data_IF_430390080993
#
_entry.id   IF_430390080993
#
_cell.length_a   1.000
_cell.length_b   1.000
_cell.length_c   1.000
_cell.angle_alpha   90.00
_cell.angle_beta   90.00
_cell.angle_gamma   90.00
#
_symmetry.space_group_name_H-M   'P 1'
#
loop_
_entity.id
_entity.type
_entity.pdbx_description
1 polymer ?
#
# COMPACT_ATOMS: atom_id res chain seq x y z
N UNK A 1 16.73 -29.53 1.04
CA UNK A 1 15.65 -28.48 1.54
C UNK A 1 16.23 -26.63 1.40
N UNK A 2 16.02 -26.56 0.50
CA UNK A 2 16.56 -25.30 0.12
C UNK A 2 14.89 -24.68 -0.98
N UNK A 3 14.45 -23.53 -0.38
CA UNK A 3 13.81 -22.55 -1.21
C UNK A 3 12.59 -22.33 -0.94
N UNK A 4 12.89 -21.25 -0.93
CA UNK A 4 11.95 -19.96 -0.30
C UNK A 4 12.30 -18.05 -0.22
N UNK A 5 13.78 -18.01 -0.73
CA UNK A 5 14.29 -16.85 -0.46
C UNK A 5 14.53 -15.55 -1.60
N UNK A 6 14.12 -16.41 -2.74
CA UNK A 6 14.41 -15.63 -3.76
C UNK A 6 13.39 -14.84 -5.15
N UNK A 7 12.22 -15.31 -3.98
CA UNK A 7 10.84 -13.87 -4.66
C UNK A 7 10.74 -12.64 -4.32
N UNK A 8 11.02 -12.09 -3.10
CA UNK A 8 11.36 -10.88 -2.97
C UNK A 8 12.36 -10.11 -4.03
N UNK A 9 13.17 -10.47 -4.46
CA UNK A 9 14.50 -10.18 -4.95
C UNK A 9 14.07 -9.16 -6.41
N UNK A 10 13.10 -10.37 -6.72
CA UNK A 10 12.71 -10.21 -8.58
C UNK A 10 11.98 -9.08 -8.71
N UNK A 11 10.89 -8.55 -7.54
CA UNK A 11 9.92 -7.54 -8.26
C UNK A 11 11.32 -6.54 -7.88
N UNK A 12 11.38 -6.07 -6.97
CA UNK A 12 12.31 -4.65 -6.43
C UNK A 12 13.73 -4.57 -7.51
N UNK A 13 13.64 -5.54 -8.60
CA UNK A 13 14.16 -5.44 -9.96
C UNK A 13 13.78 -5.19 -10.99
N UNK A 14 12.49 -5.16 -11.42
CA UNK A 14 11.40 -5.08 -12.26
C UNK A 14 11.19 -3.86 -12.26
N UNK A 15 10.67 -2.94 -10.52
CA UNK A 15 10.46 -1.46 -10.59
C UNK A 15 11.82 -0.74 -10.99
N UNK A 16 12.77 -0.76 -10.63
CA UNK A 16 14.03 -0.56 -10.92
C UNK A 16 14.31 -0.34 -12.38
N UNK A 17 13.98 -1.63 -13.31
CA UNK A 17 14.35 -1.32 -14.76
C UNK A 17 13.23 -0.95 -15.47
N UNK A 18 12.20 -0.23 -14.82
CA UNK A 18 10.91 0.69 -15.59
C UNK A 18 12.39 2.30 -15.87
N UNK A 19 12.81 2.20 -14.52
CA UNK A 19 13.23 3.42 -14.33
C UNK A 19 14.40 4.07 -15.16
N UNK A 20 15.39 3.12 -15.84
CA UNK A 20 16.71 2.84 -16.34
C UNK A 20 16.54 2.80 -18.07
N UNK A 21 14.96 3.17 -18.59
CA UNK A 21 15.10 2.99 -19.75
C UNK A 21 15.19 4.07 -20.74
N UNK A 22 14.96 5.11 -20.13
CA UNK A 22 15.02 6.68 -21.25
C UNK A 22 15.97 7.30 -21.01
N UNK A 23 16.97 7.20 -22.06
CA UNK A 23 17.31 8.08 -23.05
C UNK A 23 16.40 8.82 -23.07
N UNK A 24 16.63 10.04 -23.63
CA UNK A 24 15.92 10.99 -24.59
C UNK A 24 16.05 11.38 -26.11
N UNK A 25 16.22 10.18 -26.35
CA UNK A 25 16.39 10.39 -28.19
C UNK A 25 15.04 11.16 -28.50
N UNK A 26 16.05 12.01 -28.75
CA UNK A 26 15.31 13.64 -29.63
C UNK A 26 14.72 13.37 -31.17
N UNK A 27 14.21 12.14 -30.91
CA UNK A 27 13.19 11.86 -32.14
C UNK A 27 11.97 12.38 -31.12
N UNK A 28 11.29 13.42 -31.89
CA UNK A 28 10.18 13.85 -32.10
C UNK A 28 9.22 13.49 -31.19
N UNK A 29 9.37 14.75 -30.28
CA UNK A 29 8.15 14.63 -29.37
C UNK A 29 7.19 14.65 -30.47
N UNK A 30 6.23 13.38 -30.94
CA UNK A 30 5.46 14.04 -32.07
C UNK A 30 4.40 14.49 -30.68
N UNK A 31 3.78 15.56 -30.73
CA UNK A 31 2.99 16.30 -30.24
C UNK A 31 1.63 15.57 -30.19
N UNK A 32 1.39 14.53 -28.53
CA UNK A 32 1.25 14.06 -28.68
C UNK A 32 -0.71 14.58 -28.82
N UNK A 33 -0.79 15.39 -29.34
CA UNK A 33 -2.27 16.17 -29.38
C UNK A 33 -2.29 16.73 -28.00
N UNK A 34 -3.90 17.57 -28.46
CA UNK A 34 -4.37 18.31 -27.24
C UNK A 34 -5.37 18.00 -26.78
N UNK A 35 -6.02 18.50 -25.71
CA UNK A 35 -7.51 18.14 -25.11
C UNK A 35 -8.27 19.58 -25.59
N UNK A 36 -9.72 19.10 -26.28
CA UNK A 36 -10.46 20.32 -26.66
C UNK A 36 -10.46 21.27 -25.12
N UNK A 37 -10.24 20.61 -24.26
CA UNK A 37 -10.94 21.83 -22.17
C UNK A 37 -9.44 20.67 -22.14
N UNK A 38 -9.59 21.69 -20.50
CA UNK A 38 -8.39 21.03 -19.02
C UNK A 38 -9.43 20.15 -18.69
N UNK A 39 -8.64 18.39 -18.37
CA UNK A 39 -9.16 17.72 -17.63
C UNK A 39 -10.18 17.88 -16.40
N UNK A 40 -11.19 17.42 -16.48
CA UNK A 40 -12.20 17.57 -15.02
C UNK A 40 -11.59 16.93 -14.09
N UNK A 41 -11.23 15.73 -14.24
CA UNK A 41 -11.27 14.08 -13.66
C UNK A 41 -9.61 13.17 -14.35
N UNK A 42 -9.35 13.11 -13.46
CA UNK A 42 -8.68 11.66 -13.72
C UNK A 42 -8.69 10.82 -12.94
N UNK A 43 -9.05 9.30 -13.46
CA UNK A 43 -8.91 8.03 -12.85
C UNK A 43 -8.15 7.20 -13.45
N UNK A 44 -7.49 6.43 -12.12
CA UNK A 44 -6.77 5.75 -12.09
C UNK A 44 -6.45 4.27 -11.26
N UNK A 45 -5.91 3.11 -11.43
CA UNK A 45 -5.03 2.49 -10.99
C UNK A 45 -3.96 2.21 -10.46
N UNK A 46 -3.59 1.21 -9.25
CA UNK A 46 -2.29 1.24 -8.87
C UNK A 46 -2.02 -0.07 -8.13
N UNK A 47 -0.52 -0.48 -8.14
CA UNK A 47 -0.22 -1.47 -7.61
C UNK A 47 1.39 -1.05 -7.03
N UNK A 48 1.20 -2.24 -6.19
CA UNK A 48 2.69 -1.75 -5.55
C UNK A 48 2.93 -2.73 -4.51
N UNK A 49 4.01 -2.41 -3.63
CA UNK A 49 4.21 -3.02 -2.14
C UNK A 49 4.47 -2.02 -1.00
N UNK A 50 3.99 -2.75 -0.09
CA UNK A 50 3.37 -1.76 1.08
C UNK A 50 4.16 -2.59 2.08
N UNK A 51 4.89 -1.71 2.84
CA UNK A 51 6.30 -2.62 3.75
C UNK A 51 5.60 -1.70 5.17
N UNK A 52 5.10 -2.73 6.06
CA UNK A 52 4.80 -2.78 7.11
C UNK A 52 5.57 -1.97 8.60
N UNK A 53 5.42 -1.01 9.43
CA UNK A 53 5.88 -0.91 10.10
C UNK A 53 6.00 -1.56 11.18
N UNK A 54 4.58 -2.71 11.53
CA UNK A 54 4.18 -3.46 12.55
C UNK A 54 4.82 -3.53 13.91
N UNK A 55 4.66 -2.31 13.91
CA UNK A 55 5.08 -1.58 16.20
C UNK A 55 3.94 -1.94 16.43
N UNK A 56 3.93 -1.91 17.56
CA UNK A 56 3.32 -2.25 18.82
C UNK A 56 3.48 -3.42 19.76
N UNK A 57 2.60 -3.80 20.80
CA UNK A 57 2.72 -5.17 21.90
C UNK A 57 2.19 -6.78 20.61
N UNK A 58 1.24 -6.32 20.37
CA UNK A 58 0.78 -7.46 19.49
C UNK A 58 1.67 -8.14 18.30
N UNK A 59 2.61 -7.32 17.28
CA UNK A 59 3.17 -7.59 16.56
C UNK A 59 4.78 -7.91 17.13
N UNK A 60 4.65 -7.23 18.62
CA UNK A 60 6.24 -7.98 19.38
C UNK A 60 6.15 -8.89 20.24
N UNK A 61 4.89 -9.16 20.49
CA UNK A 61 4.17 -10.72 21.02
C UNK A 61 4.17 -11.76 19.82
N UNK A 62 4.12 -11.65 18.61
CA UNK A 62 3.76 -12.34 17.79
C UNK A 62 5.34 -12.84 17.40
N UNK A 63 6.24 -12.40 16.52
CA UNK A 63 7.25 -11.82 16.59
C UNK A 63 8.17 -12.64 17.30
N UNK A 64 7.83 -12.96 18.70
CA UNK A 64 9.02 -13.31 19.96
C UNK A 64 8.35 -14.65 20.01
N UNK A 65 6.84 -15.34 19.74
CA UNK A 65 6.61 -16.71 20.28
C UNK A 65 6.58 -17.07 19.32
N UNK A 66 6.54 -16.67 17.66
CA UNK A 66 6.67 -17.23 16.42
C UNK A 66 7.68 -17.21 15.79
N UNK A 67 7.86 -17.87 14.71
CA UNK A 67 8.96 -17.80 13.48
C UNK A 67 8.77 -16.83 12.59
N UNK A 68 8.20 -15.40 13.02
CA UNK A 68 7.61 -14.10 12.13
C UNK A 68 8.68 -13.35 12.37
N UNK A 69 8.65 -12.51 11.64
CA UNK A 69 9.40 -11.25 11.64
C UNK A 69 8.88 -10.30 11.01
N UNK A 70 8.81 -8.94 11.22
CA UNK A 70 7.98 -7.83 11.59
C UNK A 70 7.64 -7.52 9.74
N UNK A 71 8.77 -7.57 9.42
CA UNK A 71 8.78 -8.01 7.59
C UNK A 71 7.40 -8.94 6.92
N UNK A 72 7.72 -9.95 7.66
CA UNK A 72 6.53 -10.60 7.08
C UNK A 72 4.81 -10.34 7.13
N UNK A 73 4.67 -9.43 7.60
CA UNK A 73 3.45 -8.43 7.37
C UNK A 73 3.02 -7.37 6.59
N UNK A 74 4.29 -7.08 6.11
CA UNK A 74 4.40 -6.81 4.46
C UNK A 74 3.75 -7.49 3.28
N UNK A 75 3.43 -6.40 2.43
CA UNK A 75 2.69 -7.16 1.08
C UNK A 75 2.28 -6.74 -0.25
N UNK A 76 1.96 -6.98 -1.11
CA UNK A 76 1.52 -6.62 -2.40
C UNK A 76 0.45 -5.48 -1.85
N UNK A 77 0.40 -3.85 -2.59
CA UNK A 77 -0.79 -3.56 -2.46
C UNK A 77 -1.38 -3.46 -3.45
N UNK A 78 -2.95 -2.82 -3.94
CA UNK A 78 -3.32 -2.71 -5.43
C UNK A 78 -4.45 -1.42 -4.88
N UNK A 79 -5.00 -0.72 -5.52
CA UNK A 79 -5.88 0.56 -5.54
C UNK A 79 -6.58 1.17 -6.70
N UNK A 80 -7.69 1.94 -6.13
CA UNK A 80 -7.92 2.83 -7.21
C UNK A 80 -7.85 4.26 -6.84
N UNK A 81 -7.54 5.01 -7.65
CA UNK A 81 -8.13 6.39 -7.34
C UNK A 81 -8.99 7.45 -7.93
N UNK A 82 -9.73 8.50 -7.85
CA UNK A 82 -10.39 9.14 -8.66
C UNK A 82 -9.69 10.61 -8.35
N UNK A 83 -9.10 11.76 -9.35
CA UNK A 83 -8.62 12.93 -8.85
C UNK A 83 -9.47 13.89 -9.55
N UNK A 84 -9.84 15.02 -8.36
CA UNK A 84 -10.88 16.24 -9.22
C UNK A 84 -10.16 17.23 -9.44
N UNK A 85 -9.46 17.89 -10.50
CA UNK A 85 -8.98 19.14 -10.16
C UNK A 85 -9.72 20.16 -9.99
N UNK A 86 -9.54 21.11 -8.86
CA UNK A 86 -9.83 22.26 -8.11
C UNK A 86 -9.27 23.45 -8.66
N UNK A 87 -7.93 23.59 -8.74
CA UNK A 87 -6.96 24.46 -9.58
C UNK A 87 -5.87 23.86 -10.40
N UNK A 88 -5.24 24.87 -10.67
CA UNK A 88 -4.13 24.35 -12.01
C UNK A 88 -3.61 23.23 -11.29
N UNK A 89 -2.99 23.76 -9.88
CA UNK A 89 -2.05 23.10 -9.11
C UNK A 89 -2.67 22.13 -8.10
N UNK A 90 -3.97 21.79 -7.66
CA UNK A 90 -4.37 21.15 -6.61
C UNK A 90 -5.68 20.41 -7.20
N UNK A 91 -5.65 18.97 -6.70
CA UNK A 91 -6.67 18.02 -6.83
C UNK A 91 -7.17 17.60 -5.45
N UNK A 92 -8.48 17.07 -5.47
CA UNK A 92 -9.33 16.54 -4.42
C UNK A 92 -8.82 15.02 -5.13
N UNK A 93 -8.41 13.83 -4.28
CA UNK A 93 -8.06 12.88 -4.79
C UNK A 93 -8.94 11.57 -3.67
N UNK A 94 -9.60 11.35 -4.31
CA UNK A 94 -10.61 10.01 -3.26
C UNK A 94 -9.67 8.47 -3.81
N UNK A 95 -9.32 7.70 -2.70
CA UNK A 95 -8.48 6.45 -2.69
C UNK A 95 -8.63 5.39 -2.32
N UNK A 96 -9.23 3.95 -2.69
CA UNK A 96 -9.49 3.28 -2.09
C UNK A 96 -8.08 2.27 -2.76
N UNK A 97 -7.22 1.51 -1.30
CA UNK A 97 -6.62 0.62 -1.27
C UNK A 97 -7.02 -0.88 -0.96
N UNK A 98 -6.23 -1.75 -1.10
CA UNK A 98 -5.86 -3.24 -0.81
C UNK A 98 -4.93 -3.86 -0.45
N UNK A 99 -4.52 -4.62 0.68
CA UNK A 99 -3.05 -4.91 1.03
C UNK A 99 -3.34 -6.18 1.82
N UNK A 100 -3.31 -7.48 1.27
CA UNK A 100 -3.76 -8.40 2.36
C UNK A 100 -1.88 -9.42 2.44
N UNK A 101 -1.84 -10.30 3.66
CA UNK A 101 -0.54 -10.89 3.83
C UNK A 101 -1.52 -12.13 4.51
N UNK A 102 -1.03 -13.10 4.60
CA UNK A 102 -1.15 -14.59 5.07
C UNK A 102 0.31 -14.93 5.24
N UNK A 103 0.60 -15.87 6.71
CA UNK A 103 1.55 -15.91 6.76
C UNK A 103 1.76 -17.44 7.72
N UNK A 104 2.03 -18.75 7.42
CA UNK A 104 2.15 -20.08 8.25
C UNK A 104 3.64 -19.51 9.05
N UNK A 105 3.21 -19.67 10.36
CA UNK A 105 4.33 -19.89 11.17
C UNK A 105 4.68 -20.93 12.07
N UNK A 106 5.39 -21.09 13.26
CA UNK A 106 5.78 -22.49 13.77
C UNK A 106 5.88 -21.48 15.93
N UNK A 107 5.78 -22.18 16.69
CA UNK A 107 6.20 -21.69 17.88
C UNK A 107 7.80 -22.26 17.90
N UNK A 108 8.59 -20.94 18.43
CA UNK A 108 9.92 -21.07 18.73
C UNK A 108 10.86 -21.35 19.23
N UNK A 109 9.91 -22.27 20.98
CA UNK A 109 10.28 -22.34 21.61
C UNK A 109 9.54 -23.78 22.44
N UNK A 110 8.66 -23.64 21.12
CA UNK A 110 7.47 -25.00 21.98
C UNK A 110 7.05 -26.18 20.57
N UNK A 111 7.35 -27.33 21.50
CA UNK A 111 6.87 -28.62 20.63
C UNK A 111 5.85 -29.19 21.31
N UNK A 112 4.71 -29.97 20.50
CA UNK A 112 3.59 -30.71 21.01
C UNK A 112 4.16 -32.31 21.70
N UNK A 113 3.82 -32.58 21.92
CA UNK A 113 3.84 -34.16 23.30
C UNK A 113 4.18 -35.49 22.15
N UNK A 114 4.81 -35.16 20.44
CA UNK A 114 5.22 -36.13 19.54
C UNK A 114 6.86 -35.30 19.61
N UNK A 115 6.97 -34.17 19.87
CA UNK A 115 8.24 -33.44 18.94
C UNK A 115 8.27 -32.83 17.81
N UNK A 116 6.66 -32.43 16.97
CA UNK A 116 6.31 -31.74 16.17
C UNK A 116 6.08 -30.40 16.36
N UNK A 117 6.15 -29.15 15.76
CA UNK A 117 5.96 -27.87 15.67
C UNK A 117 4.67 -27.80 15.55
N UNK A 118 4.44 -27.04 16.71
CA UNK A 118 3.10 -26.11 16.70
C UNK A 118 3.03 -24.98 15.87
N UNK A 119 2.13 -25.18 15.13
CA UNK A 119 1.89 -24.08 14.12
C UNK A 119 0.62 -23.20 13.96
N UNK A 120 0.94 -22.42 13.17
CA UNK A 120 -0.18 -20.96 13.05
C UNK A 120 -0.32 -20.31 11.72
N UNK A 121 -1.62 -19.82 11.50
CA UNK A 121 -1.12 -19.01 10.30
C UNK A 121 -1.79 -17.70 10.64
N UNK A 122 -1.11 -16.50 10.94
CA UNK A 122 -1.23 -15.16 10.89
C UNK A 122 -1.73 -14.64 9.54
N UNK A 123 -3.00 -13.51 9.50
CA UNK A 123 -3.27 -12.86 8.46
C UNK A 123 -3.48 -11.78 8.77
N UNK A 124 -3.26 -10.60 7.56
CA UNK A 124 -4.01 -9.33 8.01
C UNK A 124 -4.28 -8.45 6.68
N UNK A 125 -5.21 -8.22 6.88
CA UNK A 125 -6.08 -7.53 5.77
C UNK A 125 -6.04 -6.01 6.12
N UNK A 126 -5.80 -4.94 5.28
CA UNK A 126 -5.96 -3.33 5.30
C UNK A 126 -6.84 -3.37 4.29
N UNK A 127 -7.70 -2.46 4.23
CA UNK A 127 -8.66 -1.65 3.36
C UNK A 127 -8.29 0.04 3.49
N UNK A 128 -7.97 1.08 3.05
CA UNK A 128 -7.86 1.90 3.68
C UNK A 128 -8.91 2.88 2.09
N UNK A 129 -9.67 3.29 3.08
CA UNK A 129 -10.64 4.48 2.15
C UNK A 129 -10.62 6.06 2.74
N UNK A 130 -9.76 6.02 1.14
CA UNK A 130 -9.12 8.18 1.85
C UNK A 130 -9.31 9.56 0.84
N UNK A 131 -9.53 10.72 1.87
CA UNK A 131 -9.82 11.45 0.98
C UNK A 131 -8.59 12.54 1.01
N UNK A 132 -7.86 13.14 -0.15
CA UNK A 132 -6.28 13.77 0.24
C UNK A 132 -6.58 14.76 -0.96
N UNK A 133 -5.81 15.79 -0.32
CA UNK A 133 -5.25 17.01 -1.28
C UNK A 133 -3.75 16.49 -2.20
N UNK A 134 -4.01 16.62 -3.29
CA UNK A 134 -2.39 16.45 -4.04
C UNK A 134 -2.03 17.89 -4.64
N UNK A 135 -0.77 17.87 -4.24
CA UNK A 135 -0.64 19.85 -4.90
C UNK A 135 0.87 19.13 -5.81
N UNK A 136 0.79 19.94 -7.39
CA UNK A 136 1.29 19.62 -8.14
C UNK A 136 3.05 20.64 -7.77
N UNK A 137 3.50 20.56 -7.75
CA UNK A 137 5.10 21.38 -7.94
C UNK A 137 5.71 21.49 -8.78
N UNK A 138 5.32 20.95 -10.26
CA UNK A 138 5.20 21.44 -11.69
C UNK A 138 3.88 21.31 -12.58
N UNK A 139 3.88 22.18 -13.33
CA UNK A 139 2.75 22.33 -15.02
C UNK A 139 2.68 20.96 -14.94
N UNK A 140 1.00 20.75 -14.72
CA UNK A 140 0.19 19.26 -15.63
C UNK A 140 0.36 19.55 -16.91
N UNK A 141 0.21 20.91 -17.58
CA UNK A 141 -0.11 21.35 -19.00
C UNK A 141 -0.20 22.61 -18.63
N UNK A 142 -1.00 23.22 -20.07
CA UNK A 142 -0.84 24.21 -20.34
C UNK A 142 -2.24 24.92 -21.51
N UNK A 143 -2.66 25.88 -21.27
CA UNK A 143 -3.70 26.33 -21.90
C UNK A 143 -3.43 27.17 -22.66
N UNK A 144 -3.86 26.44 -24.15
CA UNK A 144 -3.63 27.92 -25.40
C UNK A 144 -5.06 28.14 -26.17
N UNK A 145 -5.27 29.17 -25.63
CA UNK A 145 -6.71 29.99 -25.74
C UNK A 145 -7.80 29.05 -25.17
N UNK A 146 -8.95 29.28 -25.73
CA UNK A 146 -9.80 28.28 -24.79
C UNK A 146 -10.74 27.12 -25.36
N UNK A 147 -10.03 26.46 -26.13
CA UNK A 147 -10.20 25.76 -27.07
C UNK A 147 -9.15 24.59 -27.14
N UNK A 148 -7.76 24.29 -26.20
CA UNK A 148 -6.82 23.44 -26.46
C UNK A 148 -6.41 23.71 -24.90
N UNK A 149 -5.90 22.42 -24.61
CA UNK A 149 -4.85 22.39 -23.56
C UNK A 149 -3.73 21.05 -23.81
N UNK A 150 -2.64 21.54 -23.89
CA UNK A 150 -1.55 20.57 -23.94
C UNK A 150 -0.81 20.01 -22.49
N UNK A 151 -0.70 18.72 -22.33
CA UNK A 151 -0.37 17.95 -21.56
C UNK A 151 0.73 18.17 -21.52
N UNK A 152 1.70 18.32 -20.12
CA UNK A 152 3.19 18.42 -20.00
C UNK A 152 3.68 16.70 -19.66
N UNK A 153 4.79 16.31 -20.24
CA UNK A 153 5.26 15.20 -20.36
C UNK A 153 5.30 14.56 -18.87
N UNK A 154 5.63 15.31 -17.86
CA UNK A 154 5.78 15.00 -16.96
C UNK A 154 5.30 16.19 -15.77
N UNK A 155 4.92 15.51 -14.39
CA UNK A 155 4.56 16.56 -13.56
C UNK A 155 4.80 16.19 -12.09
N UNK A 156 5.69 16.74 -10.84
CA UNK A 156 6.10 15.67 -9.79
C UNK A 156 4.47 16.46 -8.48
N UNK A 157 4.13 15.86 -7.58
CA UNK A 157 3.34 16.29 -7.19
C UNK A 157 3.83 15.90 -5.11
N UNK A 158 3.25 15.93 -4.39
CA UNK A 158 3.16 16.18 -3.29
C UNK A 158 1.66 16.04 -2.45
N UNK A 159 1.40 15.09 -1.19
CA UNK A 159 0.22 15.10 -1.27
C UNK A 159 0.01 14.60 0.08
N UNK A 160 -1.36 14.97 0.83
CA UNK A 160 -1.52 14.23 2.13
C UNK A 160 -3.06 14.12 2.19
N UNK A 161 -3.63 13.49 3.01
CA UNK A 161 -4.58 12.34 3.48
C UNK A 161 -5.07 12.31 4.37
N UNK A 162 -6.56 12.10 4.90
CA UNK A 162 -7.29 11.32 6.19
C UNK A 162 -8.40 10.31 5.52
N UNK A 163 -8.58 9.49 5.97
CA UNK A 163 -10.14 8.53 6.04
C UNK A 163 -9.82 7.39 7.04
N UNK A 164 -10.91 6.25 6.74
CA UNK A 164 -10.86 5.50 7.15
C UNK A 164 -10.07 3.66 6.47
N UNK A 165 -9.30 3.43 7.89
CA UNK A 165 -8.80 1.81 7.20
C UNK A 165 -9.57 0.95 8.11
N UNK A 166 -10.18 -0.12 6.91
CA UNK A 166 -10.50 -1.49 7.63
C UNK A 166 -9.81 -2.10 8.10
N UNK A 167 -9.40 -2.85 8.87
CA UNK A 167 -8.25 -4.16 9.04
C UNK A 167 -9.09 -5.21 9.41
N UNK A 168 -8.32 -6.34 9.37
CA UNK A 168 -8.38 -7.82 9.82
C UNK A 168 -7.20 -8.42 10.24
N UNK A 169 -7.52 -8.97 11.46
CA UNK A 169 -6.03 -9.22 12.22
C UNK A 169 -6.50 -10.42 12.40
N UNK A 170 -6.29 -11.44 12.03
CA UNK A 170 -6.41 -13.35 12.27
C UNK A 170 -5.63 -14.06 12.51
N UNK A 171 -4.99 -14.44 13.53
CA UNK A 171 -4.47 -15.95 13.75
C UNK A 171 -5.29 -16.92 14.11
N UNK A 172 -4.60 -18.25 13.18
CA UNK A 172 -5.66 -19.62 13.67
C UNK A 172 -4.72 -20.49 13.44
N UNK A 173 -4.29 -21.88 14.64
CA UNK A 173 -3.95 -22.39 14.54
C UNK A 173 -3.67 -23.27 15.85
N UNK A 174 -2.66 -23.90 16.48
CA UNK A 174 -2.56 -24.76 17.68
C UNK A 174 -2.21 -23.73 18.71
N UNK A 175 -2.81 -23.34 19.91
CA UNK A 175 -2.37 -22.83 21.01
C UNK A 175 -2.03 -23.27 21.59
N UNK A 176 -0.94 -23.03 22.72
CA UNK A 176 -0.56 -23.15 24.39
C UNK A 176 -1.01 -22.79 25.11
N UNK A 177 -1.54 -22.93 25.94
CA UNK A 177 -2.32 -22.56 27.24
C UNK A 177 -0.89 -22.67 27.95
N UNK A 178 -0.63 -21.37 28.65
CA UNK A 178 0.82 -21.67 29.01
C UNK A 178 0.56 -21.75 30.36
N UNK A 179 -0.81 -21.98 31.51
CA UNK A 179 -1.06 -22.10 32.58
C UNK A 179 -0.94 -23.87 32.82
N UNK A 180 -1.82 -24.87 31.87
CA UNK A 180 -2.22 -25.92 31.38
C UNK A 180 -1.11 -26.72 30.75
N UNK A 181 -0.28 -26.33 30.19
CA UNK A 181 0.42 -26.94 28.69
C UNK A 181 -0.02 -27.48 27.90
N UNK A 182 -1.35 -27.44 27.67
CA UNK A 182 -2.41 -27.93 26.99
C UNK A 182 -2.17 -27.42 25.47
N UNK A 183 -2.50 -28.26 24.53
CA UNK A 183 -2.77 -27.21 23.19
C UNK A 183 -3.73 -27.81 22.37
N UNK A 184 -4.36 -26.95 22.29
CA UNK A 184 -5.62 -26.42 21.39
C UNK A 184 -5.82 -25.91 20.14
N UNK A 185 -6.26 -26.27 19.15
CA UNK A 185 -6.82 -25.39 17.89
C UNK A 185 -8.00 -24.46 18.40
N UNK A 186 -7.26 -23.43 17.95
CA UNK A 186 -7.78 -21.86 18.41
C UNK A 186 -8.29 -20.71 17.21
N UNK A 187 -8.95 -19.64 17.40
CA UNK A 187 -9.13 -19.02 16.41
C UNK A 187 -8.97 -17.18 17.13
N UNK A 188 -8.34 -16.61 16.97
CA UNK A 188 -8.46 -15.48 17.50
C UNK A 188 -8.66 -14.13 16.31
N UNK A 189 -9.76 -13.22 16.36
CA UNK A 189 -9.88 -12.42 15.01
C UNK A 189 -9.89 -11.05 15.75
N UNK A 190 -9.08 -9.76 15.14
CA UNK A 190 -9.98 -8.28 15.37
C UNK A 190 -9.49 -7.35 13.80
N UNK A 191 -10.93 -7.12 14.27
CA UNK A 191 -11.46 -6.42 13.05
C UNK A 191 -12.24 -5.24 13.63
N UNK A 192 -11.77 -3.96 12.80
CA UNK A 192 -12.24 -2.73 13.14
C UNK A 192 -11.74 -1.51 12.08
N UNK A 193 -12.63 -0.76 12.31
CA UNK A 193 -12.29 0.77 11.34
C UNK A 193 -11.19 1.23 12.28
N UNK A 194 -10.56 1.89 11.59
CA UNK A 194 -9.21 2.77 12.19
C UNK A 194 -9.09 4.45 11.37
N UNK A 195 -9.46 5.46 12.12
CA UNK A 195 -9.02 6.20 11.51
C UNK A 195 -7.25 6.15 10.38
N UNK A 196 -7.15 6.86 9.84
CA UNK A 196 -5.90 6.83 8.61
C UNK A 196 -5.36 7.84 8.04
N UNK A 197 -4.58 8.20 8.47
CA UNK A 197 -3.38 9.62 7.75
C UNK A 197 -2.57 8.99 6.53
N UNK A 198 -2.11 10.00 5.57
CA UNK A 198 -1.19 10.09 4.50
C UNK A 198 -0.07 10.82 4.45
N UNK A 199 0.81 10.23 4.01
CA UNK A 199 1.69 11.55 2.84
C UNK A 199 1.92 11.05 1.79
N UNK A 200 2.02 11.19 1.11
CA UNK A 200 2.90 11.38 -0.33
C UNK A 200 3.72 12.09 -1.56
N UNK A 201 4.13 11.32 -1.85
CA UNK A 201 4.86 12.05 -2.63
C UNK A 201 5.02 11.39 -4.43
N UNK A 202 4.82 11.91 -5.49
CA UNK A 202 5.22 11.29 -6.82
C UNK A 202 5.13 11.88 -7.97
N UNK A 203 4.62 10.88 -9.27
CA UNK A 203 5.52 11.54 -10.53
C UNK A 203 4.30 11.08 -11.49
N UNK A 204 3.88 12.03 -11.92
CA UNK A 204 2.83 11.06 -13.38
C UNK A 204 3.25 11.89 -14.80
N UNK A 205 3.86 10.81 -15.73
CA UNK A 205 4.19 10.55 -17.03
C UNK A 205 3.33 10.37 -18.13
N UNK A 206 2.88 11.27 -18.91
CA UNK A 206 1.92 11.80 -20.22
C UNK A 206 2.68 10.52 -20.99
N UNK A 207 1.79 9.56 -21.51
CA UNK A 207 2.08 8.44 -22.42
C UNK A 207 1.58 9.07 -23.95
N UNK A 208 0.58 10.15 -23.46
CA UNK A 208 -0.42 10.95 -24.64
C UNK A 208 -1.10 11.39 -24.20
N UNK A 209 -1.96 11.92 -24.93
CA UNK A 209 -2.83 13.22 -24.85
C UNK A 209 -4.38 12.42 -23.11
N UNK A 210 -4.46 11.32 -23.40
CA UNK A 210 -5.36 11.00 -22.32
C UNK A 210 -4.89 9.94 -21.35
N UNK A 211 -3.65 9.40 -21.42
CA UNK A 211 -3.06 8.11 -20.71
C UNK A 211 -1.90 8.58 -19.92
N UNK A 212 -1.67 8.30 -18.77
CA UNK A 212 -0.74 8.62 -17.91
C UNK A 212 -0.19 7.18 -17.08
N UNK A 213 1.53 7.53 -16.66
CA UNK A 213 1.70 6.34 -15.93
C UNK A 213 2.27 7.30 -14.65
N UNK A 214 1.58 6.40 -13.45
CA UNK A 214 2.27 6.74 -11.96
C UNK A 214 2.90 6.47 -11.47
N UNK A 215 3.60 7.58 -10.75
CA UNK A 215 4.84 6.48 -9.28
C UNK A 215 4.84 7.43 -7.97
N UNK A 216 4.52 7.04 -7.34
CA UNK A 216 4.08 6.91 -6.00
C UNK A 216 4.81 6.92 -4.90
N UNK A 217 5.33 7.08 -3.72
CA UNK A 217 5.51 6.92 -2.32
C UNK A 217 5.40 7.15 -1.68
N UNK A 218 4.53 6.40 -0.63
CA UNK A 218 3.40 7.29 0.34
C UNK A 218 4.14 6.95 1.82
N UNK A 219 3.59 7.56 2.97
CA UNK A 219 3.79 6.79 4.39
C UNK A 219 2.53 7.06 4.71
N UNK A 220 1.81 5.96 5.48
CA UNK A 220 0.87 5.76 6.03
C UNK A 220 0.23 5.70 7.37
N UNK A 221 -0.11 6.26 8.23
CA UNK A 221 -0.35 6.80 10.09
C UNK A 221 -1.43 6.00 9.97
N UNK A 222 -1.84 4.96 10.98
CA UNK A 222 -3.32 4.16 11.30
C UNK A 222 -2.79 3.41 12.57
N UNK A 223 -3.64 3.33 13.88
CA UNK A 223 -3.64 2.29 14.95
C UNK A 223 -4.93 2.14 15.42
N UNK A 224 -5.48 0.82 15.19
CA UNK A 224 -6.40 0.64 15.51
C UNK A 224 -6.66 0.46 16.60
N UNK A 225 -7.80 -0.15 17.53
CA UNK A 225 -8.47 -1.02 18.77
C UNK A 225 -8.48 -2.18 18.82
N UNK A 226 -8.21 -3.02 19.34
CA UNK A 226 -8.30 -4.58 19.59
C UNK A 226 -9.65 -5.00 19.77
N UNK A 227 -10.05 -6.34 19.32
CA UNK A 227 -11.08 -7.23 20.03
C UNK A 227 -10.78 -7.68 21.41
N UNK A 228 -11.82 -8.35 21.45
CA UNK A 228 -11.84 -8.76 22.79
C UNK A 228 -10.94 -10.09 23.02
N UNK A 229 -10.25 -11.03 21.87
CA UNK A 229 -9.66 -11.99 21.69
C UNK A 229 -8.21 -11.21 22.40
N UNK A 230 -7.83 -9.93 21.92
CA UNK A 230 -6.82 -9.29 21.99
C UNK A 230 -6.77 -8.32 23.11
N UNK A 231 -8.03 -8.14 24.13
CA UNK A 231 -8.14 -7.27 24.71
C UNK A 231 -6.85 -6.91 25.89
N UNK A 232 -5.76 -7.82 25.63
CA UNK A 232 -4.59 -7.65 26.82
C UNK A 232 -3.64 -6.93 26.34
N UNK A 233 -3.56 -6.12 25.09
CA UNK A 233 -2.99 -6.00 23.41
C UNK A 233 -3.11 -4.25 23.52
N UNK A 234 -2.30 -3.30 23.47
CA UNK A 234 -2.62 -2.03 22.70
C UNK A 234 -3.06 -2.07 21.37
N UNK A 235 -3.28 -0.83 21.42
CA UNK A 235 -3.84 -0.40 19.56
C UNK A 235 -2.82 -1.02 18.79
N UNK A 236 -3.41 -2.23 17.68
CA UNK A 236 -2.37 -2.33 16.65
C UNK A 236 -2.02 -1.22 16.11
N UNK A 237 -0.20 -1.39 15.61
CA UNK A 237 0.17 -0.24 14.29
C UNK A 237 0.03 -1.42 13.18
N UNK A 238 -0.68 -0.23 12.64
CA UNK A 238 -1.17 -0.46 10.88
C UNK A 238 -0.32 0.30 10.27
N UNK A 239 0.48 1.25 10.65
CA UNK A 239 1.07 2.31 9.87
C UNK A 239 2.64 1.63 8.94
N UNK A 240 2.70 2.27 7.99
CA UNK A 240 3.70 1.38 6.91
C UNK A 240 3.92 2.28 5.60
N UNK A 241 5.33 1.99 4.55
CA UNK A 241 5.47 2.98 4.10
C UNK A 241 4.98 2.16 2.71
N UNK A 242 4.83 2.71 1.62
CA UNK A 242 4.23 2.09 0.36
C UNK A 242 4.95 2.92 -1.06
N UNK A 243 4.94 1.90 -1.81
CA UNK A 243 5.72 2.43 -3.09
C UNK A 243 4.78 1.50 -4.50
N UNK A 244 4.08 2.37 -5.26
CA UNK A 244 3.16 1.86 -6.05
C UNK A 244 3.61 2.49 -7.42
N UNK A 245 3.46 1.50 -8.39
CA UNK A 245 3.31 2.41 -9.98
C UNK A 245 1.31 2.16 -10.48
N UNK A 246 1.58 3.44 -11.62
CA UNK A 246 0.08 2.82 -11.98
C UNK A 246 -0.33 3.52 -13.03
N UNK A 247 -1.40 3.44 -13.74
CA UNK A 247 -1.97 3.86 -14.77
C UNK A 247 -3.43 4.91 -14.54
N UNK A 248 -3.54 5.42 -15.31
CA UNK A 248 -4.63 6.77 -15.26
C UNK A 248 -4.73 7.43 -16.61
N UNK A 249 -6.12 7.64 -16.54
CA UNK A 249 -7.03 8.30 -17.67
C UNK A 249 -7.30 9.74 -17.37
N UNK A 250 -7.35 10.79 -18.02
CA UNK A 250 -7.45 11.99 -18.08
C UNK A 250 -8.62 12.42 -18.95
N UNK A 251 -9.60 13.07 -18.42
CA UNK A 251 -10.92 13.20 -19.11
C UNK A 251 -11.40 14.71 -18.68
#
# INVERSE_FOLDING_TARGET
MTSGRDAGGALLLAAAAIVAVTRPSHAQTAGDGFLFHTPVFTWGIHGGFDRAIAGGDVFSFVTQQLTLDRGDFSSATFGTNLALPVSQSNDIVFDIGYARVSRGSEFRKWVDQNNLPIQQTTSLLRVPVTLGVRHYLSTRGRSIGRFAWIPAARATYVGFGAGLMRYDFHQAGDFVDFNTLNIAYDEFVSKAWTPVLHALAGIEMSLGRVVLVTGEARYTWAKGPMSRDFERFNRIDLSGISLAAGLAIRQ
#
